data_IF_797348428958
#
_entry.id   IF_797348428958
#
_cell.length_a   1.000
_cell.length_b   1.000
_cell.length_c   1.000
_cell.angle_alpha   90.00
_cell.angle_beta   90.00
_cell.angle_gamma   90.00
#
_symmetry.space_group_name_H-M   'P 1'
#
loop_
_entity.id
_entity.type
_entity.pdbx_description
1 polymer ?
#
# COMPACT_ATOMS: atom_id res chain seq x y z
N UNK A 1 -12.09 9.39 -9.01
CA UNK A 1 -11.82 8.00 -9.05
C UNK A 1 -11.07 7.60 -7.45
N UNK A 2 -11.36 6.69 -6.98
CA UNK A 2 -11.68 6.17 -5.57
C UNK A 2 -10.48 5.26 -5.57
N UNK A 3 -9.53 5.57 -5.36
CA UNK A 3 -8.30 4.88 -5.45
C UNK A 3 -8.35 4.26 -3.67
N UNK A 4 -8.07 2.88 -3.64
CA UNK A 4 -8.39 2.30 -2.36
C UNK A 4 -6.77 1.30 -2.18
N UNK A 5 -5.81 1.63 -1.20
CA UNK A 5 -4.83 0.72 -1.47
C UNK A 5 -5.30 -0.56 -0.89
N UNK A 6 -4.93 -1.87 -1.53
CA UNK A 6 -5.51 -2.79 -0.80
C UNK A 6 -3.63 -3.78 -0.13
N UNK A 7 -4.02 -4.39 1.06
CA UNK A 7 -2.92 -4.81 1.85
C UNK A 7 -3.19 -6.22 1.81
N UNK A 8 -2.00 -6.68 1.84
CA UNK A 8 -1.89 -8.48 2.49
C UNK A 8 -0.72 -8.88 3.33
N UNK A 9 -0.84 -8.95 3.70
CA UNK A 9 0.23 -9.48 4.91
C UNK A 9 0.31 -11.01 4.71
N UNK A 10 1.44 -11.53 4.69
CA UNK A 10 1.71 -13.10 4.89
C UNK A 10 3.49 -13.18 4.58
N UNK A 11 3.91 -14.30 5.30
CA UNK A 11 5.29 -14.53 6.03
C UNK A 11 6.37 -13.25 5.95
N UNK A 12 5.59 -12.32 7.15
CA UNK A 12 6.25 -11.25 7.22
C UNK A 12 6.31 -10.19 6.59
N UNK A 13 5.91 -10.31 5.55
CA UNK A 13 5.58 -8.67 4.09
C UNK A 13 4.27 -8.44 4.08
N UNK A 14 4.45 -7.42 4.12
CA UNK A 14 3.13 -6.97 3.45
C UNK A 14 3.12 -6.43 1.86
N UNK A 15 2.35 -6.83 1.50
CA UNK A 15 2.22 -6.36 0.10
C UNK A 15 1.38 -4.87 0.01
N UNK A 16 1.52 -3.77 -0.29
CA UNK A 16 0.62 -2.76 -0.49
C UNK A 16 0.37 -2.47 -1.88
N UNK A 17 -0.97 -2.41 -2.49
CA UNK A 17 -1.21 -2.73 -4.09
C UNK A 17 -2.10 -2.00 -4.27
N UNK A 18 -1.46 -0.47 -5.14
CA UNK A 18 -1.84 0.47 -5.63
C UNK A 18 -2.41 0.87 -7.01
N UNK A 19 -3.87 0.64 -7.09
CA UNK A 19 -4.58 1.19 -8.77
C UNK A 19 -5.41 1.72 -8.71
N UNK A 20 -5.91 2.83 -9.82
CA UNK A 20 -7.04 3.23 -9.85
C UNK A 20 -8.13 2.18 -10.35
N UNK A 21 -9.58 2.38 -10.80
CA UNK A 21 -10.63 1.76 -11.40
C UNK A 21 -10.19 1.33 -12.82
N UNK A 22 -8.65 2.22 -13.10
CA UNK A 22 -8.83 1.54 -14.87
C UNK A 22 -7.14 0.83 -14.74
N UNK A 23 -7.28 0.58 -14.25
CA UNK A 23 -5.63 -0.57 -13.68
C UNK A 23 -3.95 0.47 -13.36
N UNK A 24 -4.68 1.75 -13.65
CA UNK A 24 -3.50 2.73 -13.53
C UNK A 24 -2.68 2.80 -11.95
N UNK A 25 -1.71 3.05 -11.21
CA UNK A 25 -1.63 3.20 -10.24
C UNK A 25 -1.51 4.95 -9.93
N UNK A 26 -2.55 5.58 -9.52
CA UNK A 26 -2.68 6.96 -9.39
C UNK A 26 -1.81 7.03 -7.63
N UNK A 27 -1.21 8.34 -7.70
CA UNK A 27 -0.53 8.72 -7.02
C UNK A 27 -0.84 10.26 -6.26
N UNK A 28 -2.24 10.40 -6.25
CA UNK A 28 -2.23 11.40 -5.61
C UNK A 28 -2.34 12.63 -4.14
N UNK A 29 -2.46 13.69 -3.48
CA UNK A 29 -1.97 13.74 -2.44
C UNK A 29 -2.81 12.96 -1.42
N UNK A 30 -3.97 12.70 -1.80
CA UNK A 30 -4.41 11.37 -0.60
C UNK A 30 -4.41 10.19 -0.46
N UNK A 31 -3.77 9.50 -1.98
CA UNK A 31 -3.44 8.27 -1.69
C UNK A 31 -1.58 8.08 -1.20
N UNK A 32 -0.77 9.35 -1.10
CA UNK A 32 0.19 9.67 -0.25
C UNK A 32 -0.13 9.89 0.80
N UNK A 33 -1.19 10.07 1.28
CA UNK A 33 -1.36 10.24 2.97
C UNK A 33 -1.58 9.28 3.53
N UNK A 34 -2.34 7.96 2.65
CA UNK A 34 -2.68 7.09 3.23
C UNK A 34 -1.76 5.72 2.86
N UNK A 35 -0.68 6.30 2.09
CA UNK A 35 0.33 5.53 1.98
C UNK A 35 1.61 5.31 3.23
N UNK A 36 1.80 6.89 3.46
CA UNK A 36 2.41 7.38 4.68
C UNK A 36 1.75 6.77 5.94
N UNK A 37 0.18 6.61 5.97
CA UNK A 37 -0.20 6.14 7.46
C UNK A 37 -0.08 4.84 7.59
N UNK A 38 -0.10 4.08 6.53
CA UNK A 38 0.36 2.38 5.88
C UNK A 38 1.59 2.11 6.55
N UNK A 39 2.34 2.98 5.86
CA UNK A 39 4.45 2.73 6.12
C UNK A 39 4.65 3.07 7.87
N UNK A 40 4.06 3.87 8.24
CA UNK A 40 4.42 4.54 10.03
C UNK A 40 3.63 3.39 10.60
N UNK A 41 2.52 2.53 10.21
CA UNK A 41 1.78 1.39 10.95
C UNK A 41 3.02 0.19 10.56
N UNK A 42 3.17 -0.20 9.29
CA UNK A 42 4.43 -1.14 9.11
C UNK A 42 5.45 -0.96 9.96
N UNK A 43 6.38 0.06 10.47
CA UNK A 43 7.20 0.65 10.68
C UNK A 43 7.62 0.13 12.07
N UNK A 44 6.09 0.42 13.09
CA UNK A 44 5.94 -0.22 14.31
C UNK A 44 5.77 -1.65 14.44
N UNK A 45 5.53 -1.91 13.52
CA UNK A 45 4.52 -3.45 13.51
C UNK A 45 6.02 -4.55 13.25
N UNK A 46 6.10 -5.53 14.84
CA UNK A 46 7.34 -6.14 15.14
C UNK A 46 6.97 -7.32 14.24
N UNK A 47 5.93 -7.55 13.78
CA UNK A 47 5.44 -8.97 12.63
C UNK A 47 5.74 -8.63 11.44
N UNK A 48 6.23 -6.95 10.69
CA UNK A 48 6.63 -6.60 9.26
C UNK A 48 7.82 -6.48 9.14
N UNK A 49 8.46 -7.45 8.45
CA UNK A 49 9.82 -7.67 7.92
C UNK A 49 10.27 -6.92 6.95
N UNK A 50 9.18 -6.87 5.93
CA UNK A 50 9.43 -6.12 4.44
C UNK A 50 8.12 -5.83 3.92
N UNK A 51 7.96 -4.43 3.37
CA UNK A 51 7.05 -3.76 2.94
C UNK A 51 7.00 -3.80 0.86
N UNK A 52 6.30 -4.76 0.30
CA UNK A 52 5.85 -4.26 -1.46
C UNK A 52 5.06 -3.44 -1.34
N UNK A 53 5.74 -2.22 -2.20
CA UNK A 53 4.52 -1.80 -3.10
C UNK A 53 4.84 -1.98 -4.35
N UNK A 54 3.52 -2.18 -4.93
CA UNK A 54 3.22 -2.74 -6.05
C UNK A 54 2.04 -1.88 -7.36
N UNK A 55 2.26 -1.90 -8.08
CA UNK A 55 0.62 -1.28 -9.09
C UNK A 55 0.01 -2.79 -9.78
N UNK A 56 -1.23 -2.31 -9.84
CA UNK A 56 -1.77 -3.53 -10.89
C UNK A 56 -1.65 -2.46 -12.53
N UNK A 57 -1.32 -3.47 -13.34
CA UNK A 57 -1.64 -2.87 -14.97
C UNK A 57 -2.65 -3.62 -15.38
#
# INVERSE_FOLDING_TARGET
>A
MNIHPQTEFRNHTLIVTVSSDDGRPVLDGRAYENLARIFHEAAIDDDVRVVVLRGLA
#
